data_IF_966983857608
#
_entry.id   IF_966983857608
#
_cell.length_a   1.000
_cell.length_b   1.000
_cell.length_c   1.000
_cell.angle_alpha   90.00
_cell.angle_beta   90.00
_cell.angle_gamma   90.00
#
_symmetry.space_group_name_H-M   'P 1'
#
loop_
_entity.id
_entity.type
_entity.pdbx_description
1 polymer ?
#
# COMPACT_ATOMS: atom_id res chain seq x y z
N UNK A 1 -6.80 -27.54 -24.41
CA UNK A 1 -7.30 -26.96 -23.69
C UNK A 1 -6.63 -26.55 -22.36
N UNK A 2 -6.34 -25.55 -21.82
CA UNK A 2 -5.48 -25.71 -20.28
C UNK A 2 -6.12 -26.29 -19.23
N UNK A 3 -5.55 -27.17 -18.56
CA UNK A 3 -5.68 -27.93 -17.55
C UNK A 3 -5.86 -26.76 -16.00
N UNK A 4 -6.26 -26.34 -15.63
CA UNK A 4 -6.15 -25.92 -14.30
C UNK A 4 -5.72 -23.86 -14.59
N UNK A 5 -6.13 -23.25 -13.54
CA UNK A 5 -6.70 -22.04 -13.43
C UNK A 5 -4.58 -21.49 -13.23
N UNK A 6 -3.99 -22.07 -12.55
CA UNK A 6 -2.57 -22.21 -12.17
C UNK A 6 -1.77 -21.48 -13.21
N UNK A 7 -1.96 -21.95 -14.49
CA UNK A 7 -1.38 -20.98 -15.79
C UNK A 7 -2.14 -19.49 -16.60
N UNK A 8 -3.20 -19.11 -15.34
CA UNK A 8 -3.63 -17.52 -15.50
C UNK A 8 -2.38 -16.82 -14.86
N UNK A 9 -1.66 -15.91 -15.11
CA UNK A 9 -0.86 -15.22 -14.31
C UNK A 9 -2.23 -13.49 -15.03
N UNK A 10 -2.53 -13.57 -14.06
CA UNK A 10 -3.25 -12.00 -13.62
C UNK A 10 -2.45 -10.86 -13.58
N UNK A 11 -1.23 -10.89 -13.93
CA UNK A 11 -0.28 -9.59 -13.40
C UNK A 11 -1.01 -8.49 -14.52
N UNK A 12 -1.80 -8.36 -13.40
CA UNK A 12 -2.35 -6.64 -14.04
C UNK A 12 -1.16 -5.50 -13.30
N UNK A 13 -0.34 -5.42 -13.98
CA UNK A 13 0.59 -4.29 -14.61
C UNK A 13 0.36 -3.30 -15.02
N UNK A 14 -0.16 -1.95 -14.52
CA UNK A 14 -0.72 -1.00 -15.02
C UNK A 14 0.58 -0.24 -16.17
N UNK A 15 0.37 0.59 -17.02
CA UNK A 15 1.08 0.82 -17.72
C UNK A 15 2.18 2.26 -16.45
N UNK A 16 1.34 2.48 -15.61
CA UNK A 16 2.21 3.38 -14.66
C UNK A 16 3.07 2.67 -13.20
N UNK A 17 3.20 1.38 -13.62
CA UNK A 17 4.25 0.82 -12.63
C UNK A 17 5.68 1.01 -12.61
N UNK A 18 6.11 1.25 -14.39
CA UNK A 18 7.37 1.52 -14.35
C UNK A 18 7.17 3.00 -14.76
N UNK A 19 8.91 3.30 -15.17
CA UNK A 19 8.98 4.83 -15.56
C UNK A 19 9.32 4.56 -16.87
N UNK A 20 9.72 5.56 -17.39
CA UNK A 20 10.27 5.11 -19.23
C UNK A 20 12.09 4.24 -19.13
N UNK A 21 12.14 3.69 -18.33
CA UNK A 21 13.39 3.24 -18.10
C UNK A 21 12.85 1.96 -17.18
N UNK A 22 11.94 1.70 -17.14
CA UNK A 22 11.53 0.20 -16.48
C UNK A 22 11.56 0.51 -15.55
N UNK A 23 11.91 1.17 -14.59
CA UNK A 23 11.90 0.79 -12.78
C UNK A 23 11.00 1.35 -12.30
N UNK A 24 10.15 0.55 -11.40
CA UNK A 24 8.85 1.29 -10.41
C UNK A 24 9.75 2.49 -9.85
N UNK A 25 8.04 3.00 -9.75
CA UNK A 25 8.03 4.56 -9.07
C UNK A 25 8.69 4.04 -7.68
N UNK A 26 8.74 5.01 -6.81
CA UNK A 26 8.73 5.66 -5.15
C UNK A 26 7.52 4.74 -4.92
N UNK A 27 7.81 3.60 -3.60
CA UNK A 27 6.88 3.03 -3.38
C UNK A 27 6.31 4.27 -2.46
N UNK A 28 7.04 5.48 -2.17
CA UNK A 28 6.24 6.30 -0.86
C UNK A 28 6.06 7.83 -1.98
N UNK A 29 4.90 8.52 -1.49
CA UNK A 29 4.51 9.46 -1.86
C UNK A 29 4.15 10.32 -0.73
N UNK A 30 4.57 11.61 -0.57
CA UNK A 30 4.19 12.86 0.20
C UNK A 30 2.98 13.63 -0.02
N UNK A 31 1.81 13.85 0.16
CA UNK A 31 0.84 14.97 0.08
C UNK A 31 1.20 15.83 0.93
N UNK A 32 2.07 16.79 0.59
CA UNK A 32 2.20 17.75 1.82
C UNK A 32 1.39 18.89 1.41
N UNK A 33 1.02 20.00 2.17
CA UNK A 33 0.14 20.69 2.59
C UNK A 33 0.97 22.04 1.40
N UNK A 34 -0.12 22.53 0.33
CA UNK A 34 0.82 24.00 -0.23
C UNK A 34 -0.16 25.37 0.37
N UNK A 35 0.36 26.27 1.20
CA UNK A 35 0.11 27.32 1.39
C UNK A 35 -1.36 27.26 2.29
N UNK A 36 -1.13 26.45 3.29
CA UNK A 36 -2.15 26.07 4.06
C UNK A 36 -1.83 26.79 5.46
N UNK A 37 -2.22 26.92 6.77
CA UNK A 37 -1.35 26.59 7.98
C UNK A 37 -1.11 24.93 8.31
N UNK A 38 0.22 25.10 9.08
CA UNK A 38 0.44 24.18 9.28
C UNK A 38 -0.25 23.07 9.85
N UNK A 39 -0.15 22.20 9.48
CA UNK A 39 -1.02 20.51 10.03
C UNK A 39 -0.32 20.56 11.38
N UNK A 40 -1.62 20.87 12.32
CA UNK A 40 -2.03 20.90 13.62
C UNK A 40 -0.63 19.93 14.41
N UNK A 41 -0.08 20.37 15.42
CA UNK A 41 1.83 19.43 15.83
C UNK A 41 1.33 18.69 16.13
N UNK A 42 2.56 17.43 15.39
CA UNK A 42 2.80 16.16 15.96
C UNK A 42 1.69 14.81 15.47
N UNK A 43 0.78 14.84 14.66
CA UNK A 43 0.15 13.75 14.26
C UNK A 43 1.11 13.55 12.68
N UNK A 44 0.95 12.09 12.61
CA UNK A 44 1.14 11.48 11.45
C UNK A 44 0.51 10.63 10.66
N UNK A 45 0.04 10.79 9.21
CA UNK A 45 -0.93 10.40 8.98
C UNK A 45 -0.89 9.56 7.30
N UNK A 46 -0.67 8.06 7.55
CA UNK A 46 -0.78 7.01 6.51
C UNK A 46 -1.50 6.52 5.78
N UNK A 47 -1.20 6.34 4.58
CA UNK A 47 -1.92 5.73 3.25
C UNK A 47 -1.70 4.60 2.78
N UNK A 48 -2.37 3.65 2.91
CA UNK A 48 -2.00 2.48 1.79
C UNK A 48 -3.22 2.40 0.83
N UNK A 49 -3.07 2.01 -0.31
CA UNK A 49 -4.10 1.72 -1.61
C UNK A 49 -4.16 0.18 -1.36
N UNK A 50 -5.50 -0.31 -2.18
CA UNK A 50 -5.58 -1.19 -2.08
C UNK A 50 -5.13 -2.04 -3.64
N UNK A 51 -5.16 -3.20 -4.36
CA UNK A 51 -5.05 -3.65 -5.60
C UNK A 51 -5.32 -2.89 -6.73
N UNK A 52 -5.21 -3.22 -7.83
CA UNK A 52 -5.43 -2.66 -9.45
C UNK A 52 -5.61 -1.00 -9.57
N UNK A 53 -4.70 -0.24 -8.47
CA UNK A 53 -4.77 0.77 -8.39
C UNK A 53 -3.41 1.73 -9.53
N UNK A 54 -4.09 2.78 -10.16
CA UNK A 54 -2.83 3.25 -10.81
C UNK A 54 -1.77 4.00 -9.84
N UNK A 55 -0.76 4.29 -10.20
CA UNK A 55 0.20 5.55 -9.36
C UNK A 55 -0.64 6.98 -9.15
N UNK A 56 -1.21 7.31 -10.22
CA UNK A 56 -2.34 8.43 -10.50
C UNK A 56 -3.04 8.75 -9.41
N UNK A 57 -4.45 7.61 -9.62
CA UNK A 57 -5.05 7.36 -8.76
C UNK A 57 -4.82 7.39 -6.95
N UNK A 58 -3.49 6.46 -6.85
CA UNK A 58 -2.83 6.33 -5.55
C UNK A 58 -2.51 8.03 -5.42
N UNK A 59 -1.74 8.68 -5.83
CA UNK A 59 -1.64 10.31 -5.94
C UNK A 59 -2.74 11.22 -5.34
N UNK A 60 -3.67 11.10 -6.49
CA UNK A 60 -5.18 12.07 -6.09
C UNK A 60 -6.07 11.43 -5.30
N UNK A 61 -5.79 10.23 -4.52
CA UNK A 61 -6.10 9.69 -3.21
C UNK A 61 -5.55 10.18 -1.86
N UNK A 62 -4.52 10.18 -2.18
CA UNK A 62 -3.48 11.31 -1.23
C UNK A 62 -3.99 12.55 -0.68
N UNK A 63 -4.01 13.14 -1.97
CA UNK A 63 -4.22 14.65 -2.25
C UNK A 63 -5.49 15.11 -1.66
N UNK A 64 -6.27 13.97 -2.25
CA UNK A 64 -7.89 14.20 -1.34
C UNK A 64 -8.13 14.11 -0.07
N UNK A 65 -7.51 13.08 0.49
CA UNK A 65 -7.25 12.28 1.90
C UNK A 65 -6.55 13.79 2.91
N UNK A 66 -5.63 14.84 2.33
CA UNK A 66 -4.98 15.48 2.59
C UNK A 66 -6.12 17.03 2.57
N UNK A 67 -6.98 17.14 1.51
CA UNK A 67 -7.69 18.27 1.19
C UNK A 67 -8.84 18.26 2.47
N UNK A 68 -9.28 17.19 2.37
CA UNK A 68 -10.32 16.84 3.20
C UNK A 68 -10.06 16.96 4.75
N UNK A 69 -8.65 16.54 4.99
CA UNK A 69 -8.72 16.78 6.57
C UNK A 69 -7.44 18.07 6.37
N UNK A 70 -6.83 18.44 5.83
CA UNK A 70 -5.53 19.54 6.18
C UNK A 70 -4.77 19.27 7.21
N UNK A 71 -3.96 17.87 6.27
CA UNK A 71 -3.16 17.45 6.63
C UNK A 71 -2.14 16.50 5.81
N UNK A 72 -0.81 16.61 6.33
CA UNK A 72 0.14 15.99 5.42
C UNK A 72 -0.24 14.63 5.33
N UNK A 73 -0.18 13.83 3.82
CA UNK A 73 -0.36 12.41 4.00
C UNK A 73 0.97 11.61 3.23
N UNK A 74 1.44 10.72 4.23
CA UNK A 74 2.21 9.71 3.42
C UNK A 74 1.49 8.38 3.01
N UNK A 75 2.10 8.39 1.65
CA UNK A 75 1.13 7.02 0.47
C UNK A 75 1.80 5.94 0.80
N UNK A 76 1.66 4.73 0.64
CA UNK A 76 2.88 3.78 0.54
C UNK A 76 1.54 3.15 -0.58
N UNK A 77 2.66 3.31 -1.79
CA UNK A 77 2.03 2.66 -2.86
C UNK A 77 2.18 1.11 -3.35
N UNK A 78 0.90 0.68 -2.87
CA UNK A 78 0.92 -1.02 -3.45
C UNK A 78 0.78 -1.21 -4.93
N UNK A 79 1.72 -1.45 -5.83
CA UNK A 79 2.05 -1.57 -7.51
C UNK A 79 1.41 -2.88 -7.87
N UNK A 80 0.62 -4.16 -7.06
CA UNK A 80 -0.70 -4.76 -7.39
C UNK A 80 -0.23 -5.98 -8.06
N UNK A 81 0.95 -6.19 -8.76
CA UNK A 81 1.20 -7.34 -9.29
C UNK A 81 1.23 -8.82 -8.82
N UNK A 82 0.00 -9.36 -7.55
CA UNK A 82 0.57 -9.96 -7.27
C UNK A 82 -0.56 -10.75 -6.09
N UNK A 83 -1.06 -9.93 -5.03
CA UNK A 83 -1.72 -10.09 -4.19
C UNK A 83 -3.27 -10.49 -4.70
N UNK A 84 -4.13 -10.15 -5.97
CA UNK A 84 -4.78 -10.85 -6.19
C UNK A 84 -5.40 -11.74 -6.61
N UNK A 85 -4.45 -12.32 -6.18
CA UNK A 85 -4.69 -13.95 -7.02
C UNK A 85 -4.80 -14.73 -5.49
N UNK A 86 -3.83 -14.36 -4.74
CA UNK A 86 -3.42 -14.51 -3.01
C UNK A 86 -5.14 -14.12 -2.42
N UNK A 87 -5.48 -13.25 -2.95
CA UNK A 87 -7.22 -12.38 -2.12
C UNK A 87 -7.93 -13.49 -2.54
N UNK A 88 -8.20 -14.15 -4.26
CA UNK A 88 -9.21 -14.27 -4.60
C UNK A 88 -9.03 -15.93 -4.23
N UNK A 89 -7.99 -16.41 -3.99
CA UNK A 89 -7.59 -17.87 -3.20
C UNK A 89 -8.28 -17.64 -1.66
N UNK A 90 -7.47 -16.95 -1.30
CA UNK A 90 -7.61 -16.92 0.75
C UNK A 90 -9.36 -16.72 0.64
N UNK A 91 -10.00 -15.98 -0.55
CA UNK A 91 -11.66 -15.96 -0.10
C UNK A 91 -12.52 -17.40 -0.67
N UNK A 92 -11.41 -17.99 -1.90
CA UNK A 92 -12.05 -19.47 -2.04
C UNK A 92 -11.72 -20.19 -1.76
N UNK A 93 -10.98 -20.38 -0.01
CA UNK A 93 -10.23 -21.91 -0.13
C UNK A 93 -10.99 -21.37 1.58
N UNK A 94 -11.77 -20.96 1.69
CA UNK A 94 -13.00 -20.93 3.05
C UNK A 94 -13.76 -22.23 2.82
N UNK A 95 -13.40 -23.35 1.57
CA UNK A 95 -14.06 -24.61 1.36
C UNK A 95 -13.50 -26.02 1.75
N UNK A 96 -11.73 -25.38 1.61
CA UNK A 96 -11.20 -26.68 1.66
C UNK A 96 -9.42 -26.61 2.31
N UNK A 97 -9.73 -26.04 3.94
CA UNK A 97 -8.86 -26.26 4.59
C UNK A 97 -7.20 -26.57 4.75
N UNK A 98 -6.26 -26.29 3.36
CA UNK A 98 -5.05 -26.64 3.40
C UNK A 98 -4.43 -24.99 3.34
N UNK A 99 -3.28 -24.95 3.71
CA UNK A 99 -2.69 -23.57 3.75
C UNK A 99 -1.68 -23.47 2.91
N UNK A 100 -2.71 -22.72 1.29
CA UNK A 100 -1.97 -22.32 0.23
C UNK A 100 -0.35 -22.04 0.21
N UNK A 101 0.77 -22.37 0.09
CA UNK A 101 2.35 -21.59 0.43
C UNK A 101 2.25 -20.62 -1.26
N UNK A 102 0.77 -20.09 -1.73
CA UNK A 102 0.77 -19.08 -2.69
C UNK A 102 0.77 -17.75 -2.00
N UNK A 103 0.68 -17.91 -1.28
CA UNK A 103 -0.13 -16.59 0.12
C UNK A 103 1.40 -15.65 0.17
N UNK A 104 2.51 -16.26 -0.26
CA UNK A 104 4.14 -15.77 0.11
C UNK A 104 4.52 -15.32 -1.00
N UNK A 105 3.87 -14.05 -1.83
CA UNK A 105 3.98 -12.82 -2.15
C UNK A 105 5.14 -12.54 -3.60
N UNK A 106 4.56 -12.06 -4.22
CA UNK A 106 5.43 -11.20 -5.04
C UNK A 106 5.94 -10.47 -4.71
N UNK A 107 7.22 -10.26 -4.85
CA UNK A 107 8.44 -9.05 -4.79
C UNK A 107 8.08 -7.73 -4.59
N UNK A 108 6.50 -7.75 -5.54
CA UNK A 108 6.17 -5.80 -5.00
C UNK A 108 5.46 -5.62 -3.80
N UNK A 109 4.83 -6.62 -3.37
CA UNK A 109 3.88 -7.25 -2.13
C UNK A 109 4.81 -7.07 -0.87
N UNK A 110 5.81 -7.76 -1.14
CA UNK A 110 6.73 -7.70 0.34
C UNK A 110 7.53 -6.48 0.20
N UNK A 111 7.81 -6.17 -1.04
CA UNK A 111 8.37 -4.09 -0.73
C UNK A 111 7.25 -3.61 -0.44
N UNK A 112 6.18 -3.36 -0.73
CA UNK A 112 4.79 -2.67 -0.23
C UNK A 112 4.86 -2.77 1.48
N UNK A 113 5.01 -4.02 1.79
CA UNK A 113 4.97 -4.28 3.08
C UNK A 113 6.12 -3.74 4.19
N UNK A 114 6.88 -4.39 3.61
CA UNK A 114 8.74 -4.06 3.65
C UNK A 114 8.37 -1.74 4.03
N UNK A 115 7.46 -1.65 2.89
CA UNK A 115 7.93 -0.17 2.97
C UNK A 115 6.77 0.21 3.78
N UNK A 116 5.68 0.59 4.15
CA UNK A 116 4.59 0.35 5.32
C UNK A 116 5.29 -0.09 6.18
N UNK A 117 5.96 -0.87 6.74
CA UNK A 117 6.53 -1.12 8.29
C UNK A 117 7.79 -0.43 8.43
N UNK A 118 8.29 0.02 7.59
CA UNK A 118 9.53 1.70 7.19
C UNK A 118 8.70 2.51 7.98
N UNK A 119 7.71 2.92 7.42
CA UNK A 119 6.75 4.25 7.46
C UNK A 119 6.19 4.48 8.86
N UNK A 120 5.53 2.94 8.95
CA UNK A 120 5.04 2.74 10.42
C UNK A 120 5.73 2.89 11.52
N UNK A 121 6.98 2.18 11.48
CA UNK A 121 8.59 1.98 12.52
C UNK A 121 8.58 3.42 13.00
N UNK A 122 8.81 4.49 11.82
CA UNK A 122 9.39 5.57 11.79
C UNK A 122 7.81 6.78 12.53
N UNK A 123 6.81 6.20 12.35
CA UNK A 123 6.07 7.21 12.76
C UNK A 123 5.78 6.78 14.38
N UNK A 124 6.07 5.52 14.61
CA UNK A 124 5.35 5.03 15.67
C UNK A 124 6.38 5.59 16.81
N UNK A 125 7.87 4.67 16.12
CA UNK A 125 8.98 4.85 17.05
C UNK A 125 10.06 5.62 16.32
N UNK A 126 10.14 6.99 16.40
CA UNK A 126 10.87 7.95 15.75
C UNK A 126 12.61 7.63 16.41
N UNK A 127 13.64 7.87 15.64
CA UNK A 127 14.97 7.46 16.85
C UNK A 127 15.42 8.64 17.57
N UNK A 128 15.29 9.90 16.31
CA UNK A 128 15.74 11.04 16.62
C UNK A 128 14.79 12.35 16.84
N UNK A 129 13.25 12.01 16.65
CA UNK A 129 12.30 13.46 16.34
C UNK A 129 11.60 12.93 17.95
N UNK A 130 10.48 14.12 18.15
CA UNK A 130 9.72 13.84 19.38
C UNK A 130 8.66 12.71 18.34
N UNK A 131 8.02 11.78 19.38
CA UNK A 131 7.36 10.67 19.03
C UNK A 131 6.03 11.57 18.83
N UNK A 132 5.07 11.32 17.47
CA UNK A 132 3.87 11.79 17.43
C UNK A 132 2.39 11.74 18.80
N UNK A 133 2.27 12.54 18.81
CA UNK A 133 1.05 12.57 19.51
C UNK A 133 -0.43 11.56 19.10
N UNK A 134 -0.33 11.33 17.37
CA UNK A 134 -0.93 10.46 17.22
C UNK A 134 -0.70 10.18 15.80
N UNK A 135 -0.90 8.61 15.60
CA UNK A 135 -0.50 8.36 14.37
C UNK A 135 -2.05 7.87 13.30
N UNK A 136 -2.48 8.32 12.79
CA UNK A 136 -3.72 8.16 11.90
C UNK A 136 -3.06 7.13 10.54
N UNK A 137 -4.20 5.42 10.09
CA UNK A 137 -3.62 5.06 9.26
C UNK A 137 -4.78 4.58 8.43
N UNK A 138 -4.60 4.95 7.51
CA UNK A 138 -5.63 4.55 6.16
C UNK A 138 -5.71 3.12 5.65
N UNK A 139 -6.41 2.47 5.13
CA UNK A 139 -6.22 1.35 4.05
C UNK A 139 -7.13 1.12 3.89
N UNK A 140 -7.17 0.96 2.45
CA UNK A 140 -8.00 0.59 1.55
C UNK A 140 -8.18 -0.85 0.64
N UNK A 141 -9.06 -1.32 1.13
CA UNK A 141 -9.48 -2.98 0.19
C UNK A 141 -8.12 -4.06 0.88
N UNK A 142 -7.59 -4.22 -0.03
CA UNK A 142 -6.29 -5.24 0.32
C UNK A 142 -4.94 -4.35 1.00
N UNK A 143 -5.28 -3.09 1.06
CA UNK A 143 -4.39 -2.37 1.79
C UNK A 143 -4.42 -2.85 3.23
N UNK A 144 -5.82 -3.13 3.80
CA UNK A 144 -5.72 -3.82 4.83
C UNK A 144 -4.79 -5.24 5.64
N UNK A 145 -4.67 -6.03 4.73
CA UNK A 145 -4.19 -7.20 4.73
C UNK A 145 -3.06 -7.20 4.60
N UNK A 146 -1.75 -6.08 4.01
CA UNK A 146 -0.58 -5.62 3.94
C UNK A 146 -0.61 -4.83 5.44
N UNK A 147 -0.85 -4.10 5.64
CA UNK A 147 -1.17 -3.24 6.86
C UNK A 147 -1.31 -4.12 8.26
N UNK A 148 -1.91 -5.21 8.25
CA UNK A 148 -2.22 -6.22 9.05
C UNK A 148 -0.59 -7.23 9.31
N UNK A 149 0.14 -7.92 8.22
CA UNK A 149 1.33 -8.20 7.85
C UNK A 149 2.59 -7.23 8.11
N UNK A 150 2.16 -6.09 8.57
CA UNK A 150 3.33 -5.04 8.67
C UNK A 150 2.67 -4.76 10.17
N UNK A 151 2.36 -5.14 11.36
CA UNK A 151 2.02 -4.86 12.47
C UNK A 151 2.62 -6.14 13.23
#
# INVERSE_FOLDING_TARGET
MPNGLDDVQLNVSLRSDFDANANPPSPTYISALHGGPPSPPNEKWLFINGIANEFFWFQRSCDKIRDTFNREVTGVYNRSDGILWDFIECCSERRDGEPNTLIKGTQSSKAAQKALEQELRAALWPAAAKVPDKVVMIAHSQGCLILRLAL
#
